data_IF_739649268297
#
_entry.id   IF_739649268297
#
_cell.length_a   1.000
_cell.length_b   1.000
_cell.length_c   1.000
_cell.angle_alpha   90.00
_cell.angle_beta   90.00
_cell.angle_gamma   90.00
#
_symmetry.space_group_name_H-M   'P 1'
#
loop_
_entity.id
_entity.type
_entity.pdbx_description
1 polymer ?
#
# COMPACT_ATOMS: atom_id res chain seq x y z
N UNK A 1 -13.21 20.22 -1.01
CA UNK A 1 -13.84 20.55 -0.23
C UNK A 1 -13.64 20.50 1.22
N UNK A 2 -13.99 21.09 2.33
CA UNK A 2 -12.82 21.24 3.79
C UNK A 2 -13.05 19.96 4.09
N UNK A 3 -11.20 19.73 4.84
CA UNK A 3 -11.20 18.23 5.27
C UNK A 3 -11.95 17.93 6.29
N UNK A 4 -13.11 16.51 6.92
CA UNK A 4 -13.50 16.32 7.50
C UNK A 4 -13.24 14.94 8.73
N UNK A 5 -11.63 14.75 8.99
CA UNK A 5 -11.46 13.84 9.56
C UNK A 5 -11.77 14.28 11.00
N UNK A 6 -10.98 13.23 12.22
CA UNK A 6 -11.03 13.93 13.48
C UNK A 6 -9.49 14.84 13.35
N UNK A 7 -9.75 15.81 14.53
CA UNK A 7 -8.31 16.34 14.89
C UNK A 7 -7.46 15.80 15.31
N UNK A 8 -6.12 15.62 14.86
CA UNK A 8 -4.89 14.62 14.78
C UNK A 8 -5.15 13.02 14.18
N UNK A 9 -5.95 12.70 13.24
CA UNK A 9 -5.94 11.73 12.72
C UNK A 9 -5.00 11.78 11.97
N UNK A 10 -3.93 10.02 11.52
CA UNK A 10 -3.22 10.32 10.06
C UNK A 10 -2.99 10.75 9.29
N UNK A 11 -4.19 10.85 8.69
CA UNK A 11 -4.98 10.89 7.64
C UNK A 11 -4.28 12.67 6.98
N UNK A 12 -4.22 13.07 7.85
CA UNK A 12 -4.16 14.12 7.38
C UNK A 12 -2.52 14.65 7.23
N UNK A 13 -1.61 13.51 7.61
CA UNK A 13 -0.36 14.28 7.58
C UNK A 13 0.07 12.97 6.20
N UNK A 14 -0.61 12.09 6.11
CA UNK A 14 -0.91 11.52 4.46
C UNK A 14 -0.86 12.20 3.46
N UNK A 15 -2.04 12.88 3.51
CA UNK A 15 -2.81 13.84 2.58
C UNK A 15 -1.58 14.58 2.11
N UNK A 16 -1.04 15.60 3.49
CA UNK A 16 -0.12 16.64 3.04
C UNK A 16 1.11 16.06 2.21
N UNK A 17 1.28 14.89 2.77
CA UNK A 17 2.75 14.13 2.11
C UNK A 17 2.95 13.69 0.60
N UNK A 18 1.40 13.35 0.20
CA UNK A 18 1.28 13.13 -1.10
C UNK A 18 1.16 14.69 -1.71
N UNK A 19 0.31 15.29 -1.60
CA UNK A 19 -0.14 16.92 -1.56
C UNK A 19 1.44 17.44 -2.75
N UNK A 20 2.38 17.14 -1.25
CA UNK A 20 3.68 17.78 -1.54
C UNK A 20 4.85 16.87 -2.53
N UNK A 21 4.53 15.32 -2.18
CA UNK A 21 5.08 14.62 -3.04
C UNK A 21 4.91 14.91 -4.65
N UNK A 22 3.29 14.82 -5.01
CA UNK A 22 3.29 15.35 -6.49
C UNK A 22 3.46 16.56 -6.97
N UNK A 23 3.68 17.87 -5.90
CA UNK A 23 4.63 19.28 -6.40
C UNK A 23 5.88 19.12 -5.96
N UNK A 24 6.54 17.85 -5.71
CA UNK A 24 7.83 17.80 -6.27
C UNK A 24 8.51 17.17 -7.20
N UNK A 25 7.60 16.01 -8.13
CA UNK A 25 7.36 15.51 -8.94
C UNK A 25 7.17 16.15 -10.15
N UNK A 26 6.63 17.52 -10.25
CA UNK A 26 5.55 17.84 -11.34
C UNK A 26 4.49 17.23 -12.05
N UNK A 27 3.67 16.07 -11.05
CA UNK A 27 2.83 15.68 -11.38
C UNK A 27 1.60 16.75 -12.03
N UNK A 28 1.03 16.80 -13.16
CA UNK A 28 -0.38 17.45 -13.88
C UNK A 28 -1.48 17.14 -13.34
N UNK A 29 -2.15 17.72 -12.33
CA UNK A 29 -3.68 17.51 -12.40
C UNK A 29 -4.40 17.10 -12.83
N UNK A 30 -4.46 17.40 -14.07
CA UNK A 30 -4.90 16.86 -15.30
C UNK A 30 -4.84 15.51 -15.70
N UNK A 31 -3.70 14.59 -15.45
CA UNK A 31 -3.04 13.90 -16.15
C UNK A 31 -2.96 12.54 -14.45
N UNK A 32 -3.09 13.24 -13.30
CA UNK A 32 -3.66 12.37 -12.05
C UNK A 32 -4.89 12.32 -11.85
N UNK A 33 -5.14 11.09 -11.23
CA UNK A 33 -6.72 10.40 -11.07
C UNK A 33 -6.21 9.33 -9.69
N UNK A 34 -7.51 10.34 -8.68
CA UNK A 34 -7.14 9.10 -7.55
C UNK A 34 -8.51 8.32 -7.41
N UNK A 35 -8.45 7.04 -6.90
CA UNK A 35 -9.60 6.25 -6.69
C UNK A 35 -10.01 5.90 -5.38
N UNK A 36 -10.62 5.90 -4.76
CA UNK A 36 -11.25 5.59 -3.59
C UNK A 36 -12.37 4.51 -3.08
N UNK A 37 -12.34 3.51 -1.82
CA UNK A 37 -13.33 2.83 -1.80
C UNK A 37 -14.19 3.46 -1.24
N UNK A 38 -14.53 2.82 0.27
CA UNK A 38 -15.44 3.65 0.94
C UNK A 38 -14.60 3.48 2.53
N UNK A 39 -14.44 4.16 3.53
CA UNK A 39 -13.96 4.88 4.77
C UNK A 39 -13.24 6.04 5.01
N UNK A 40 -12.66 6.16 5.97
CA UNK A 40 -11.73 7.34 6.43
C UNK A 40 -10.79 7.62 5.80
N UNK A 41 -10.48 6.80 5.09
CA UNK A 41 -9.19 7.24 3.92
C UNK A 41 -9.90 7.37 2.57
N UNK A 42 -10.66 6.47 2.61
CA UNK A 42 -11.33 7.37 1.08
C UNK A 42 -12.00 8.28 1.09
N UNK A 43 -12.33 9.24 1.84
CA UNK A 43 -12.65 10.58 1.28
C UNK A 43 -11.45 10.96 0.81
N UNK A 44 -10.26 10.54 0.80
CA UNK A 44 -9.06 11.39 0.06
C UNK A 44 -9.04 11.67 -1.38
N UNK A 45 -9.84 11.66 -2.44
CA UNK A 45 -9.94 12.34 -3.66
C UNK A 45 -10.98 13.46 -3.10
N UNK A 46 -12.11 13.66 -2.14
CA UNK A 46 -12.38 14.78 -2.24
C UNK A 46 -11.25 16.19 -1.82
N UNK A 47 -9.98 15.71 -1.46
CA UNK A 47 -9.31 16.43 -0.63
C UNK A 47 -8.42 16.76 -1.89
N UNK A 48 -8.07 16.26 -2.60
CA UNK A 48 -7.33 16.18 -3.72
C UNK A 48 -7.83 17.44 -4.86
N UNK A 49 -6.66 18.28 -5.37
CA UNK A 49 -7.38 18.73 -6.95
C UNK A 49 -6.91 18.22 -7.81
N UNK A 50 -7.01 17.04 -8.15
CA UNK A 50 -7.42 16.32 -9.29
C UNK A 50 -8.69 15.85 -9.25
N UNK A 51 -8.50 15.02 -11.17
CA UNK A 51 -9.65 13.78 -10.81
C UNK A 51 -9.67 12.99 -9.92
N UNK A 52 -10.67 12.58 -10.01
CA UNK A 52 -11.14 11.03 -8.82
C UNK A 52 -12.33 11.02 -9.03
N UNK A 53 -12.21 9.29 -8.36
CA UNK A 53 -14.01 8.65 -7.62
C UNK A 53 -13.62 8.30 -6.49
N UNK A 54 -14.51 8.50 -5.64
CA UNK A 54 -15.02 7.75 -4.61
C UNK A 54 -16.21 6.56 -4.65
N UNK A 55 -15.54 5.60 -5.13
CA UNK A 55 -16.38 4.31 -5.36
C UNK A 55 -17.45 3.84 -4.70
N UNK A 56 -17.37 2.51 -4.46
CA UNK A 56 -17.63 1.37 -3.67
C UNK A 56 -16.89 0.71 -2.43
N UNK A 57 -17.42 0.51 -1.97
CA UNK A 57 -16.65 -0.24 -0.67
C UNK A 57 -15.74 -1.92 -1.38
N UNK A 58 -14.73 -1.48 -1.20
CA UNK A 58 -13.40 -2.77 -1.42
C UNK A 58 -13.50 -3.17 -3.67
N UNK A 59 -13.88 -1.54 -4.11
CA UNK A 59 -13.86 -2.05 -5.65
C UNK A 59 -12.86 -0.84 -6.24
N UNK A 60 -12.46 0.20 -5.30
CA UNK A 60 -11.35 0.73 -6.21
C UNK A 60 -10.33 0.06 -6.74
N UNK A 61 -9.94 -0.67 -6.52
CA UNK A 61 -8.64 -1.57 -7.67
C UNK A 61 -8.87 -2.04 -8.72
N UNK A 62 -11.09 -2.65 -8.66
CA UNK A 62 -11.38 -2.70 -10.05
C UNK A 62 -11.79 -1.48 -10.92
N UNK A 63 -11.95 -0.99 -10.16
CA UNK A 63 -12.66 0.40 -11.31
C UNK A 63 -11.23 1.45 -11.54
N UNK A 64 -10.20 1.14 -11.19
CA UNK A 64 -8.88 1.98 -11.43
C UNK A 64 -8.18 0.77 -11.96
N UNK A 65 -8.21 -0.47 -12.56
CA UNK A 65 -8.09 -1.36 -13.26
C UNK A 65 -8.65 -1.07 -14.76
N UNK A 66 -9.88 -1.17 -14.88
CA UNK A 66 -10.63 -0.30 -16.23
C UNK A 66 -10.58 1.13 -16.68
N UNK A 67 -10.11 1.55 -15.60
CA UNK A 67 -9.46 3.15 -15.93
C UNK A 67 -8.18 3.40 -16.52
N UNK A 68 -7.18 2.63 -16.30
CA UNK A 68 -5.64 2.26 -16.15
C UNK A 68 -5.50 1.53 -17.91
N UNK A 69 -6.59 0.37 -17.81
CA UNK A 69 -6.65 -0.10 -19.43
C UNK A 69 -6.94 1.14 -20.40
N UNK A 70 -7.92 1.79 -19.95
CA UNK A 70 -8.92 2.96 -21.07
C UNK A 70 -7.82 3.54 -21.46
N UNK A 71 -7.21 4.37 -20.43
CA UNK A 71 -5.81 5.13 -20.66
C UNK A 71 -4.97 4.97 -20.23
N UNK A 72 -4.12 4.27 -20.61
CA UNK A 72 -2.75 4.12 -20.21
C UNK A 72 -1.72 4.60 -19.58
N UNK A 73 -1.79 6.22 -20.24
CA UNK A 73 -0.60 7.61 -19.91
C UNK A 73 -1.57 8.50 -18.57
N UNK A 74 -2.32 8.14 -17.86
CA UNK A 74 -2.81 8.80 -16.24
C UNK A 74 -2.09 8.08 -15.06
N UNK A 75 -1.79 8.74 -14.44
CA UNK A 75 -1.11 8.15 -13.32
C UNK A 75 -2.40 8.19 -12.38
N UNK A 76 -2.64 7.17 -11.83
CA UNK A 76 -3.68 6.40 -10.93
C UNK A 76 -3.27 6.04 -9.62
N UNK A 77 -3.64 6.84 -8.82
CA UNK A 77 -3.38 6.43 -7.25
C UNK A 77 -4.77 5.73 -6.74
N UNK A 78 -4.50 4.60 -6.25
CA UNK A 78 -5.64 4.21 -5.50
C UNK A 78 -5.66 4.04 -3.91
N UNK A 79 -6.61 4.57 -2.76
CA UNK A 79 -6.40 5.23 -1.51
C UNK A 79 -7.43 4.23 -0.90
N UNK A 80 -7.32 3.19 -0.37
CA UNK A 80 -7.94 1.96 0.84
C UNK A 80 -7.08 2.11 1.72
N UNK A 81 -8.53 2.21 2.84
CA UNK A 81 -8.11 1.37 4.08
C UNK A 81 -7.91 -0.03 4.35
N UNK A 82 -6.99 -0.51 5.34
CA UNK A 82 -7.26 -2.28 5.72
C UNK A 82 -8.32 -2.77 5.52
N UNK A 83 -9.61 -2.44 5.75
CA UNK A 83 -10.64 -2.97 6.15
C UNK A 83 -10.91 -3.11 4.44
N UNK A 84 -12.04 -2.06 3.94
CA UNK A 84 -11.42 -1.64 1.90
C UNK A 84 -11.06 -2.56 1.78
N UNK A 85 -9.42 -2.79 1.86
CA UNK A 85 -8.68 -3.30 0.58
C UNK A 85 -8.34 -4.62 1.31
N UNK A 86 -8.37 -5.14 2.05
CA UNK A 86 -7.99 -6.42 2.53
C UNK A 86 -8.99 -7.31 3.54
N UNK A 87 -10.39 -6.30 3.81
CA UNK A 87 -11.42 -7.17 3.93
C UNK A 87 -12.15 -7.90 2.42
N UNK A 88 -13.25 -6.70 1.84
CA UNK A 88 -14.38 -6.92 1.01
C UNK A 88 -13.13 -6.84 -0.43
N UNK A 89 -12.43 -5.65 -0.35
CA UNK A 89 -11.56 -5.73 -1.58
C UNK A 89 -10.63 -6.58 -1.77
N UNK A 90 -10.59 -7.76 -0.62
CA UNK A 90 -8.88 -8.70 -0.58
C UNK A 90 -8.74 -9.50 -2.39
N UNK A 91 -9.98 -9.82 -2.92
CA UNK A 91 -9.38 -10.46 -4.07
C UNK A 91 -9.67 -9.47 -4.97
N UNK A 92 -10.08 -8.60 -5.44
CA UNK A 92 -10.02 -7.39 -6.44
C UNK A 92 -8.32 -6.84 -6.36
N UNK A 93 -7.86 -6.33 -5.00
CA UNK A 93 -6.55 -6.09 -4.60
C UNK A 93 -5.43 -6.97 -5.03
N UNK A 94 -5.49 -8.35 -4.76
CA UNK A 94 -4.60 -9.76 -5.36
C UNK A 94 -4.61 -9.79 -6.48
N UNK A 95 -5.88 -9.86 -7.66
CA UNK A 95 -5.95 -9.62 -8.65
C UNK A 95 -5.18 -7.99 -9.68
N UNK A 96 -5.03 -7.45 -8.75
CA UNK A 96 -4.12 -5.92 -9.05
C UNK A 96 -3.14 -5.94 -9.23
N UNK A 97 -2.39 -6.80 -7.75
CA UNK A 97 -0.77 -6.96 -8.13
C UNK A 97 -0.70 -8.36 -8.51
N UNK A 98 -1.30 -9.00 -8.98
CA UNK A 98 -0.84 -10.52 -9.73
C UNK A 98 -0.97 -9.83 -10.95
N UNK A 99 -1.58 -9.27 -11.70
CA UNK A 99 -1.30 -8.84 -12.79
C UNK A 99 -0.31 -7.58 -13.32
N UNK A 100 0.24 -7.12 -11.73
CA UNK A 100 0.91 -5.88 -11.96
C UNK A 100 0.41 -4.46 -12.67
N UNK A 101 -0.90 -4.21 -12.53
CA UNK A 101 -1.33 -3.08 -12.96
C UNK A 101 -0.81 -1.76 -12.89
N UNK A 102 -0.58 -0.42 -13.66
CA UNK A 102 0.24 0.14 -13.43
C UNK A 102 -0.42 0.93 -12.16
N UNK A 103 -0.53 1.24 -11.30
CA UNK A 103 -1.42 2.01 -10.08
C UNK A 103 -0.83 1.82 -9.06
N UNK A 104 -0.98 2.76 -8.61
CA UNK A 104 -0.04 3.19 -7.18
C UNK A 104 -1.28 3.15 -5.83
N UNK A 105 -0.99 2.16 -5.73
CA UNK A 105 -1.59 1.66 -3.85
C UNK A 105 -1.44 2.25 -2.83
N UNK A 106 -2.08 2.95 -2.02
CA UNK A 106 -1.69 3.34 -0.63
C UNK A 106 -3.19 2.66 0.24
N UNK A 107 -2.42 1.69 0.71
CA UNK A 107 -2.88 1.61 1.89
C UNK A 107 -2.86 1.87 2.96
N UNK A 108 -4.07 2.82 3.69
CA UNK A 108 -4.23 3.12 5.41
C UNK A 108 -4.40 2.07 6.12
N UNK A 109 -2.99 1.68 7.03
CA UNK A 109 -3.71 0.37 8.16
C UNK A 109 -3.64 1.26 9.16
N UNK A 110 -4.33 1.51 9.96
CA UNK A 110 -5.08 1.56 10.99
C UNK A 110 -5.08 0.75 12.00
N UNK A 111 -5.24 -0.58 11.80
CA UNK A 111 -6.03 -1.45 12.46
C UNK A 111 -7.74 -1.74 12.70
N UNK A 112 -8.29 -0.86 12.36
CA UNK A 112 -10.04 -0.30 12.71
C UNK A 112 -10.69 0.19 11.52
N UNK A 113 -11.81 -0.07 11.96
CA UNK A 113 -13.33 0.17 10.73
C UNK A 113 -13.57 1.42 11.68
N UNK A 114 -12.57 2.39 11.33
CA UNK A 114 -12.90 4.03 11.71
C UNK A 114 -14.26 4.77 11.26
N UNK A 115 -14.18 4.82 10.32
CA UNK A 115 -15.84 4.92 9.96
C UNK A 115 -16.95 4.49 9.98
N UNK A 116 -17.00 3.18 10.20
CA UNK A 116 -18.67 2.78 10.90
C UNK A 116 -18.21 2.46 12.49
N UNK A 117 -17.50 3.27 12.62
CA UNK A 117 -17.55 3.69 14.37
C UNK A 117 -16.55 2.52 15.53
N UNK A 118 -15.45 1.61 14.46
CA UNK A 118 -14.39 1.40 15.27
C UNK A 118 -14.40 -0.40 15.15
N UNK A 119 -15.28 -1.05 14.65
CA UNK A 119 -15.13 -2.52 14.47
C UNK A 119 -13.35 -2.59 14.50
N UNK A 120 -13.40 -4.20 14.24
CA UNK A 120 -11.86 -4.55 14.13
C UNK A 120 -11.67 -4.78 12.79
N UNK A 121 -11.02 -4.88 12.46
CA UNK A 121 -10.19 -4.99 11.02
C UNK A 121 -9.45 -5.92 10.41
N UNK A 122 -9.45 -6.37 9.21
CA UNK A 122 -8.68 -7.96 8.85
C UNK A 122 -7.03 -7.92 9.68
N UNK A 123 -6.19 -6.39 10.14
CA UNK A 123 -5.21 -6.07 10.12
C UNK A 123 -5.59 -6.09 12.52
N UNK A 124 -6.34 -6.10 12.37
CA UNK A 124 -6.77 -5.80 14.21
C UNK A 124 -5.61 -6.88 14.73
N UNK A 125 -5.18 -6.57 15.83
CA UNK A 125 -4.46 -7.60 16.84
C UNK A 125 -5.36 -8.46 17.49
N UNK A 126 -4.86 -9.81 17.81
CA UNK A 126 -5.75 -10.49 18.87
C UNK A 126 -6.14 -9.96 19.95
N UNK A 127 -7.86 -10.00 20.62
CA UNK A 127 -7.82 -9.01 21.91
C UNK A 127 -8.33 -7.69 21.72
N UNK A 128 -8.27 -7.37 20.13
CA UNK A 128 -8.70 -6.17 20.49
C UNK A 128 -10.20 -5.56 20.36
N UNK A 129 -10.64 -4.96 21.39
CA UNK A 129 -11.82 -4.83 21.76
C UNK A 129 -12.58 -4.00 21.50
N UNK A 130 -13.70 -3.81 20.45
CA UNK A 130 -14.88 -3.18 19.43
C UNK A 130 -16.00 -3.78 20.03
N UNK A 131 -16.81 -2.74 19.10
CA UNK A 131 -18.82 -2.82 19.34
C UNK A 131 -19.20 -4.28 18.90
N UNK A 132 -18.16 -5.11 17.69
CA UNK A 132 -18.86 -6.31 16.87
C UNK A 132 -17.91 -7.28 17.99
N UNK A 133 -17.09 -6.93 19.20
CA UNK A 133 -16.25 -7.96 19.97
C UNK A 133 -15.78 -7.46 20.89
N UNK A 134 -16.91 -7.32 21.83
CA UNK A 134 -16.72 -7.16 23.04
C UNK A 134 -16.13 -7.69 24.07
N UNK A 135 -15.36 -8.79 23.85
CA UNK A 135 -14.57 -9.77 24.20
C UNK A 135 -12.94 -9.82 23.46
N UNK A 136 -12.88 -9.08 22.78
CA UNK A 136 -11.71 -8.96 22.05
C UNK A 136 -11.99 -9.73 20.98
N UNK A 137 -10.95 -9.24 19.86
CA UNK A 137 -10.62 -10.07 18.09
C UNK A 137 -10.09 -11.48 18.62
N UNK A 138 -10.47 -12.53 18.06
CA UNK A 138 -10.03 -13.94 17.95
C UNK A 138 -9.36 -14.02 16.38
N UNK A 139 -9.58 -13.60 15.84
CA UNK A 139 -8.60 -13.64 14.43
C UNK A 139 -7.49 -13.23 14.35
N UNK A 140 -6.60 -13.90 13.74
CA UNK A 140 -5.00 -14.15 13.42
C UNK A 140 -4.93 -12.88 12.56
N UNK A 141 -4.49 -11.45 13.12
CA UNK A 141 -4.28 -10.54 12.03
C UNK A 141 -3.46 -10.84 9.93
N UNK A 142 -3.76 -10.58 9.58
CA UNK A 142 -2.99 -10.29 8.43
C UNK A 142 -2.24 -9.46 8.20
N UNK A 143 -0.88 -10.03 7.62
CA UNK A 143 0.16 -9.09 7.52
C UNK A 143 -0.06 -8.19 6.12
N UNK A 144 -0.24 -7.34 5.88
CA UNK A 144 -0.65 -6.20 4.75
C UNK A 144 0.40 -6.79 3.91
N UNK A 145 1.99 -6.41 4.19
CA UNK A 145 3.12 -6.76 3.17
C UNK A 145 3.33 -8.37 2.77
N UNK A 146 3.10 -8.85 3.79
CA UNK A 146 3.03 -10.37 3.42
C UNK A 146 2.05 -11.28 2.27
N UNK A 147 0.57 -10.38 2.39
CA UNK A 147 -0.71 -10.86 1.50
C UNK A 147 -0.39 -10.16 0.11
N UNK A 148 0.50 -9.22 0.43
CA UNK A 148 1.10 -8.61 -1.00
C UNK A 148 2.18 -9.33 -1.52
N UNK A 149 3.10 -9.65 -1.11
CA UNK A 149 3.86 -11.05 -1.46
C UNK A 149 3.52 -11.80 -2.29
N UNK A 150 2.63 -12.61 -1.22
CA UNK A 150 1.73 -13.92 -1.55
C UNK A 150 1.08 -13.78 -2.84
N UNK A 151 0.35 -12.80 -2.84
CA UNK A 151 -0.13 -11.98 -4.30
C UNK A 151 0.52 -11.98 -5.47
N UNK A 152 2.16 -11.60 -5.13
CA UNK A 152 2.23 -11.65 -6.60
C UNK A 152 3.11 -10.02 -6.88
N UNK A 153 2.98 -9.40 -5.71
CA UNK A 153 3.14 -7.80 -6.01
C UNK A 153 5.08 -7.71 -6.14
N UNK A 154 5.24 -6.90 -7.03
CA UNK A 154 6.63 -6.51 -7.76
C UNK A 154 7.23 -5.11 -6.92
N UNK A 155 6.64 -4.56 -6.42
CA UNK A 155 7.17 -3.87 -5.34
C UNK A 155 6.02 -3.68 -4.40
N UNK A 156 6.79 -3.72 -3.24
CA UNK A 156 6.26 -3.53 -1.59
C UNK A 156 6.81 -2.55 -0.80
N UNK A 157 6.28 -1.18 -0.17
CA UNK A 157 6.92 -0.93 0.51
C UNK A 157 6.51 -0.04 1.61
N UNK A 158 6.58 0.25 3.09
CA UNK A 158 6.31 0.81 4.07
C UNK A 158 6.46 2.03 4.48
N UNK A 159 5.59 2.75 5.11
CA UNK A 159 5.85 4.40 5.80
C UNK A 159 4.73 4.42 6.74
N UNK A 160 5.10 5.20 7.52
CA UNK A 160 4.32 6.09 8.82
C UNK A 160 3.92 7.23 8.51
N UNK A 161 2.87 7.38 8.89
CA UNK A 161 1.97 9.06 8.76
C UNK A 161 2.61 9.93 8.98
N UNK A 162 3.31 9.83 10.15
CA UNK A 162 4.48 11.27 10.58
C UNK A 162 5.59 11.07 10.64
N UNK A 163 6.26 9.80 9.79
CA UNK A 163 7.49 10.09 9.30
C UNK A 163 7.46 10.46 7.63
N UNK A 164 7.27 12.56 7.46
CA UNK A 164 6.82 12.92 6.83
C UNK A 164 8.44 12.66 5.60
N UNK A 165 9.96 12.80 6.15
CA UNK A 165 10.33 12.22 4.95
C UNK A 165 10.99 10.58 4.54
N UNK A 166 10.76 9.65 5.47
CA UNK A 166 10.44 8.49 4.60
C UNK A 166 9.22 8.18 4.02
N UNK A 167 8.49 8.61 4.15
CA UNK A 167 6.80 8.50 3.60
C UNK A 167 6.91 9.02 2.26
N UNK A 168 8.04 10.47 1.96
CA UNK A 168 7.86 11.15 1.21
C UNK A 168 8.72 10.80 0.24
N UNK A 169 9.42 10.21 0.40
CA UNK A 169 10.83 9.25 -0.56
C UNK A 169 10.11 7.89 -0.68
N UNK A 170 9.59 7.37 -0.14
CA UNK A 170 8.31 6.29 -0.31
C UNK A 170 7.04 6.39 -1.11
N UNK A 171 6.73 7.92 -1.49
CA UNK A 171 5.54 7.78 -2.04
C UNK A 171 6.47 8.41 -3.32
N UNK A 172 7.58 9.08 -3.87
CA UNK A 172 8.50 9.21 -4.71
C UNK A 172 8.91 8.08 -5.61
N UNK A 173 9.46 7.01 -5.03
CA UNK A 173 9.59 5.71 -5.98
C UNK A 173 8.61 5.17 -6.33
N UNK A 174 7.36 4.89 -5.50
CA UNK A 174 6.18 4.37 -6.17
C UNK A 174 5.43 5.32 -7.34
N UNK A 175 5.49 6.81 -7.18
CA UNK A 175 4.94 7.13 -8.65
C UNK A 175 6.23 6.87 -9.99
N UNK A 176 7.28 6.55 -9.64
CA UNK A 176 8.49 6.21 -10.62
C UNK A 176 8.21 4.98 -11.33
N UNK A 177 7.50 4.18 -10.47
CA UNK A 177 7.65 2.77 -10.68
C UNK A 177 6.52 2.09 -11.49
N UNK A 178 7.00 1.52 -13.04
CA UNK A 178 6.51 0.76 -13.75
C UNK A 178 5.00 -0.23 -13.52
N UNK A 179 4.47 -0.26 -12.79
CA UNK A 179 3.56 -1.26 -12.55
C UNK A 179 2.95 -1.15 -10.98
N UNK A 180 2.61 -2.34 -10.27
CA UNK A 180 2.01 -1.80 -9.22
C UNK A 180 2.47 -1.47 -8.23
N UNK A 181 2.43 -0.42 -7.77
CA UNK A 181 2.98 -0.30 -6.67
C UNK A 181 1.99 -0.12 -5.15
N UNK A 182 2.66 -0.97 -4.24
CA UNK A 182 2.22 -1.04 -2.58
C UNK A 182 2.59 -0.84 -1.79
N UNK A 183 2.29 0.13 -1.12
CA UNK A 183 2.27 0.93 -0.09
C UNK A 183 1.60 1.13 1.31
N UNK A 184 1.53 -0.12 2.18
CA UNK A 184 1.33 -0.15 3.27
C UNK A 184 1.86 1.09 4.39
N UNK A 185 0.68 2.50 4.79
CA UNK A 185 1.35 3.50 5.61
C UNK A 185 0.52 3.28 6.86
N UNK A 186 1.75 2.88 8.07
CA UNK A 186 0.79 2.61 9.40
C UNK A 186 0.40 4.32 10.07
N UNK A 187 -1.03 4.29 9.68
CA UNK A 187 -2.17 5.53 9.97
C UNK A 187 -2.59 5.34 11.64
N UNK A 188 -2.07 6.49 12.00
CA UNK A 188 -2.93 6.42 13.78
C UNK A 188 -4.53 6.81 13.69
N UNK A 189 -5.33 6.26 13.97
CA UNK A 189 -6.21 6.54 13.84
C UNK A 189 -7.42 6.78 15.60
N UNK A 190 -6.85 8.06 16.03
CA UNK A 190 -6.79 8.75 16.90
C UNK A 190 -8.26 8.75 18.09
N UNK A 191 -9.44 8.22 17.42
CA UNK A 191 -10.98 7.62 18.10
C UNK A 191 -10.68 6.52 18.36
N UNK A 192 -10.65 5.51 18.09
CA UNK A 192 -10.81 3.84 17.97
C UNK A 192 -9.65 3.48 18.02
N UNK A 193 -8.45 3.76 18.04
CA UNK A 193 -7.37 2.34 18.15
C UNK A 193 -6.39 3.38 18.09
N UNK A 194 -6.08 4.75 18.94
CA UNK A 194 -4.91 5.57 19.01
C UNK A 194 -3.70 4.89 19.71
N UNK A 195 -2.84 5.18 19.13
CA UNK A 195 -1.48 4.82 19.37
C UNK A 195 -0.89 3.26 19.66
N UNK A 196 -1.51 2.61 18.55
CA UNK A 196 -1.57 1.07 18.32
C UNK A 196 -0.14 0.77 17.89
N UNK A 197 0.45 1.86 17.23
CA UNK A 197 1.62 1.68 16.83
C UNK A 197 2.77 2.01 17.51
N UNK A 198 2.45 2.64 18.51
CA UNK A 198 3.57 3.47 19.58
C UNK A 198 5.02 2.88 19.72
N UNK A 199 4.62 1.31 19.79
CA UNK A 199 5.68 0.48 19.69
C UNK A 199 7.10 0.27 18.39
N UNK A 200 6.49 1.33 17.53
CA UNK A 200 7.60 1.61 16.90
C UNK A 200 7.64 2.38 16.17
N UNK A 201 6.67 3.61 16.00
CA UNK A 201 6.35 4.99 15.93
C UNK A 201 6.46 6.07 16.85
N UNK A 202 6.79 5.21 18.17
CA UNK A 202 6.67 6.48 19.14
C UNK A 202 8.35 6.95 19.50
N UNK A 203 8.48 8.19 19.81
CA UNK A 203 9.69 8.99 19.66
C UNK A 203 10.96 7.95 20.51
N UNK A 204 10.71 7.31 21.75
CA UNK A 204 11.62 6.96 22.39
C UNK A 204 11.60 5.59 22.41
N UNK A 205 11.29 4.89 21.04
CA UNK A 205 11.36 3.53 20.83
C UNK A 205 11.54 3.68 19.91
N UNK A 206 11.98 4.76 18.73
CA UNK A 206 11.60 4.43 16.59
C UNK A 206 13.15 4.31 16.49
N UNK A 207 14.10 5.02 17.73
CA UNK A 207 15.65 4.46 17.10
C UNK A 207 15.61 3.08 17.56
N UNK A 208 15.37 2.11 17.70
CA UNK A 208 15.57 0.28 18.22
C UNK A 208 14.78 0.04 17.72
N UNK A 209 13.27 0.36 17.30
CA UNK A 209 12.39 -0.58 16.90
C UNK A 209 11.96 -0.59 15.43
N UNK A 210 12.40 0.47 14.65
CA UNK A 210 12.46 0.82 12.94
C UNK A 210 13.89 0.43 12.44
N UNK A 211 13.82 0.27 11.21
CA UNK A 211 15.28 -0.21 10.49
C UNK A 211 14.47 0.47 9.16
N UNK A 212 15.36 1.61 8.66
CA UNK A 212 14.67 2.31 7.26
C UNK A 212 15.86 1.81 6.03
N UNK A 213 15.27 0.65 5.58
CA UNK A 213 15.65 0.17 4.43
C UNK A 213 16.03 0.59 2.84
N UNK A 214 17.37 0.67 2.88
CA UNK A 214 17.74 1.25 1.36
C UNK A 214 18.34 0.05 1.16
N UNK A 215 18.35 0.12 -0.82
CA UNK A 215 19.07 -1.41 -1.43
C UNK A 215 20.35 -0.96 -1.75
N UNK A 216 21.12 -2.26 -1.52
CA UNK A 216 22.34 -2.22 -1.49
C UNK A 216 23.02 -2.19 0.30
N UNK A 217 22.67 -1.08 0.82
CA UNK A 217 22.46 -0.91 2.29
C UNK A 217 22.58 -2.06 3.00
N UNK A 218 23.72 -2.01 4.01
CA UNK A 218 23.88 -2.85 5.25
C UNK A 218 22.30 -2.68 5.97
N UNK A 219 21.90 -3.82 6.47
CA UNK A 219 20.53 -3.86 7.61
C UNK A 219 20.86 -3.48 9.10
N UNK A 220 21.20 -2.35 9.16
CA UNK A 220 21.86 -1.65 11.14
C UNK A 220 20.52 -0.68 11.02
N UNK A 221 20.30 -0.41 12.58
CA UNK A 221 19.23 0.02 13.32
C UNK A 221 19.59 -0.02 14.65
N UNK A 222 18.93 0.89 15.37
CA UNK A 222 19.47 0.90 17.07
C UNK A 222 20.56 2.23 17.04
N UNK A 223 20.59 2.51 18.35
CA UNK A 223 21.16 3.87 18.63
C UNK A 223 22.70 4.02 18.34
N UNK A 224 22.74 4.88 17.22
CA UNK A 224 24.37 4.86 16.93
C UNK A 224 24.67 3.73 15.67
N UNK A 225 23.45 2.86 15.38
CA UNK A 225 23.94 1.82 14.66
C UNK A 225 24.28 0.38 15.20
N UNK A 226 23.89 0.41 16.45
CA UNK A 226 25.00 -0.61 16.94
C UNK A 226 24.17 -2.08 17.00
N UNK A 227 23.10 -2.11 15.99
CA UNK A 227 22.52 -3.38 16.22
C UNK A 227 22.63 -4.00 14.64
N UNK A 228 22.98 -5.26 13.90
CA UNK A 228 22.74 -5.36 12.66
C UNK A 228 21.84 -6.58 12.43
N UNK A 229 21.10 -7.19 11.46
CA UNK A 229 20.24 -8.14 10.84
C UNK A 229 21.46 -9.05 10.38
N UNK A 230 21.43 -10.22 10.90
CA UNK A 230 22.16 -11.45 9.95
C UNK A 230 20.79 -12.44 9.37
N UNK A 231 21.53 -12.85 8.22
CA UNK A 231 20.79 -14.18 7.97
C UNK A 231 21.52 -15.72 8.63
N UNK A 232 20.72 -16.25 9.02
CA UNK A 232 21.36 -17.66 9.81
C UNK A 232 21.10 -19.10 8.10
N UNK A 233 21.64 -19.45 7.63
CA UNK A 233 21.54 -20.31 6.66
C UNK A 233 21.15 -21.08 7.07
N UNK A 234 21.60 -21.48 8.38
CA UNK A 234 20.83 -23.25 8.91
C UNK A 234 19.58 -22.86 9.09
N UNK A 235 19.10 -22.27 9.80
CA UNK A 235 17.92 -21.92 10.83
C UNK A 235 17.02 -21.50 9.67
N UNK A 236 17.60 -21.24 8.58
CA UNK A 236 16.39 -20.29 6.86
C UNK A 236 15.68 -19.06 7.84
N UNK A 237 16.72 -17.89 9.15
CA UNK A 237 15.72 -17.07 10.07
C UNK A 237 16.89 -15.73 10.08
N UNK A 238 16.18 -14.79 10.06
CA UNK A 238 16.70 -13.54 10.82
C UNK A 238 17.01 -13.30 12.19
N UNK A 239 18.38 -12.99 12.39
CA UNK A 239 19.07 -13.03 13.34
C UNK A 239 19.39 -11.33 14.09
N UNK A 240 19.24 -10.70 15.03
CA UNK A 240 19.76 -9.61 15.59
C UNK A 240 21.27 -9.66 16.29
N UNK A 241 22.18 -9.25 15.80
CA UNK A 241 23.30 -9.44 15.94
C UNK A 241 24.02 -7.32 16.67
N UNK A 242 25.14 -7.72 16.79
CA UNK A 242 25.74 -6.63 17.71
C UNK A 242 27.19 -6.07 16.41
N UNK A 243 26.17 -5.04 15.88
CA UNK A 243 26.93 -4.48 14.51
C UNK A 243 28.52 -4.01 14.81
N UNK A 244 28.98 -3.72 15.74
CA UNK A 244 30.62 -3.25 16.10
C UNK A 244 31.32 -4.58 16.19
N UNK A 245 30.38 -5.77 17.15
CA UNK A 245 31.79 -7.00 16.93
C UNK A 245 31.33 -7.50 15.07
N UNK A 246 30.18 -7.76 14.95
CA UNK A 246 30.15 -8.67 13.57
C UNK A 246 29.64 -7.77 12.33
N UNK A 247 30.26 -6.58 11.95
CA UNK A 247 29.90 -6.03 11.12
C UNK A 247 29.75 -6.37 9.68
N UNK A 248 30.97 -7.17 9.31
CA UNK A 248 30.92 -7.96 8.03
C UNK A 248 29.94 -9.12 7.84
N UNK A 249 29.33 -9.09 8.53
CA UNK A 249 27.87 -10.54 9.19
C UNK A 249 26.77 -9.52 8.90
N UNK A 250 26.36 -8.39 8.34
CA UNK A 250 25.16 -7.63 8.71
C UNK A 250 24.90 -7.97 6.87
N UNK A 251 23.99 -8.54 6.98
CA UNK A 251 22.85 -8.43 5.53
C UNK A 251 22.53 -7.14 5.05
N UNK A 252 22.94 -7.34 3.78
CA UNK A 252 22.80 -6.07 2.83
C UNK A 252 21.31 -6.43 2.52
N UNK A 253 20.32 -4.99 2.18
CA UNK A 253 19.30 -5.04 1.64
C UNK A 253 19.03 -5.46 0.30
N UNK A 254 18.60 -6.19 -0.33
CA UNK A 254 18.56 -6.71 -1.78
C UNK A 254 16.90 -6.70 -2.10
N UNK A 255 16.49 -5.11 -2.76
CA UNK A 255 15.26 -5.27 -2.72
C UNK A 255 14.13 -5.95 -3.70
N UNK A 256 15.35 -6.76 -5.20
CA UNK A 256 15.60 -7.21 -5.85
C UNK A 256 14.86 -8.85 -4.89
N UNK A 257 15.47 -9.32 -4.45
CA UNK A 257 15.05 -11.06 -3.55
C UNK A 257 13.78 -10.78 -2.77
N UNK A 258 13.20 -11.87 -3.17
CA UNK A 258 11.42 -12.24 -2.59
C UNK A 258 11.78 -13.07 -1.24
N UNK A 259 13.17 -13.03 -0.85
CA UNK A 259 13.78 -13.88 0.41
C UNK A 259 13.71 -13.05 1.32
N UNK A 260 14.62 -11.86 0.92
CA UNK A 260 14.91 -10.91 1.92
C UNK A 260 13.85 -10.28 2.09
N UNK A 261 13.09 -9.89 1.24
CA UNK A 261 11.16 -9.30 1.54
C UNK A 261 10.42 -10.10 2.23
N UNK A 262 10.31 -11.18 2.59
CA UNK A 262 9.85 -12.00 3.27
C UNK A 262 9.82 -11.95 4.31
N UNK A 263 11.38 -12.08 4.71
CA UNK A 263 11.73 -11.81 6.00
C UNK A 263 11.73 -10.96 6.80
N UNK A 264 12.48 -9.19 5.79
CA UNK A 264 11.62 -8.26 6.23
C UNK A 264 10.12 -8.07 6.70
N UNK A 265 9.27 -8.70 5.60
CA UNK A 265 7.98 -8.48 5.78
C UNK A 265 7.41 -9.35 7.06
N UNK A 266 8.28 -10.31 7.51
CA UNK A 266 7.50 -10.83 8.83
C UNK A 266 8.11 -10.70 10.39
N UNK A 267 9.17 -9.36 10.39
CA UNK A 267 9.88 -8.75 11.40
C UNK A 267 8.70 -7.99 11.86
N UNK A 268 8.35 -8.15 13.63
CA UNK A 268 7.95 -7.74 14.37
C UNK A 268 8.01 -6.88 15.64
N UNK A 269 7.87 -5.67 16.22
CA UNK A 269 8.49 -5.79 17.84
C UNK A 269 8.04 -6.25 18.40
N UNK A 270 8.38 -6.33 19.83
CA UNK A 270 9.89 -5.78 20.13
C UNK A 270 11.05 -6.63 19.57
N UNK A 271 10.93 -8.22 18.58
CA UNK A 271 11.82 -9.02 18.46
C UNK A 271 12.80 -8.46 17.50
N UNK A 272 12.19 -8.06 16.53
CA UNK A 272 12.47 -7.20 15.08
C UNK A 272 12.41 -5.43 15.09
N UNK A 273 13.16 -4.81 14.54
CA UNK A 273 12.35 -3.64 14.34
C UNK A 273 11.52 -3.63 13.23
N UNK A 274 10.81 -2.60 13.05
CA UNK A 274 9.65 -2.80 11.47
C UNK A 274 10.25 -1.77 10.81
N UNK A 275 10.18 -3.07 9.61
CA UNK A 275 10.77 -2.61 8.48
C UNK A 275 10.25 -1.61 7.87
N UNK A 276 10.63 -0.49 7.12
CA UNK A 276 10.37 0.98 6.44
C UNK A 276 11.26 1.12 5.00
N UNK A 277 10.98 2.20 3.88
CA UNK A 277 11.26 1.88 2.99
C UNK A 277 10.51 0.90 2.13
N UNK A 278 11.65 0.96 0.71
CA UNK A 278 11.31 0.22 -0.54
C UNK A 278 11.73 -1.41 0.08
N UNK A 279 10.85 -2.09 0.51
CA UNK A 279 11.12 -3.41 1.01
C UNK A 279 11.30 -4.35 -0.09
N UNK A 280 10.65 -4.72 -1.75
CA UNK A 280 10.35 -5.33 -2.75
C UNK A 280 10.55 -3.57 -3.85
N UNK A 281 11.63 -4.27 -4.86
CA UNK A 281 11.44 -3.99 -6.42
C UNK A 281 11.48 -5.24 -7.11
N UNK A 282 11.15 -5.62 -8.60
CA UNK A 282 11.21 -5.82 -9.22
C UNK A 282 10.66 -5.45 -10.61
N UNK A 283 11.07 -4.90 -11.83
CA UNK A 283 11.40 -4.39 -12.86
C UNK A 283 10.61 -5.47 -13.56
N UNK A 284 9.43 -4.99 -14.39
CA UNK A 284 8.63 -6.00 -15.29
C UNK A 284 7.54 -5.01 -15.77
N UNK A 285 7.47 -5.23 -17.19
CA UNK A 285 6.11 -4.81 -18.01
C UNK A 285 4.77 -4.79 -17.35
N UNK A 286 3.80 -3.60 -17.11
CA UNK A 286 2.81 -3.30 -16.92
C UNK A 286 1.62 -4.34 -17.26
N UNK A 287 0.16 -4.35 -16.65
CA UNK A 287 -0.17 -5.47 -17.32
C UNK A 287 -1.20 -4.52 -18.69
N UNK A 288 -1.03 -3.07 -18.66
CA UNK A 288 -2.05 -2.23 -19.26
C UNK A 288 -0.98 -1.98 -20.66
N UNK A 289 0.95 -2.31 -20.69
CA UNK A 289 1.66 -2.21 -21.95
C UNK A 289 1.28 -3.60 -22.45
N UNK A 290 1.91 -4.53 -21.59
CA UNK A 290 1.36 -6.09 -21.84
C UNK A 290 -0.35 -6.14 -22.67
N UNK A 291 -1.20 -6.26 -22.75
CA UNK A 291 -2.44 -6.07 -23.15
C UNK A 291 -2.35 -4.96 -24.22
N UNK A 292 -1.77 -3.88 -24.11
CA UNK A 292 -1.94 -3.02 -25.31
C UNK A 292 -1.00 -3.13 -26.73
N UNK A 293 0.19 -4.29 -26.57
CA UNK A 293 1.35 -4.91 -27.01
C UNK A 293 0.77 -5.79 -27.95
N UNK A 294 -0.84 -7.00 -27.69
CA UNK A 294 -1.30 -7.73 -28.02
C UNK A 294 -2.19 -7.20 -29.50
N UNK A 295 -2.94 -5.67 -29.05
CA UNK A 295 -3.66 -5.09 -29.78
C UNK A 295 -3.13 -4.31 -31.26
N UNK A 296 -3.78 -4.13 -32.05
CA UNK A 296 -3.62 -3.35 -33.24
C UNK A 296 -3.43 -1.59 -32.64
N UNK A 297 -2.16 -0.95 -32.96
CA UNK A 297 -2.26 0.32 -32.86
C UNK A 297 -3.43 1.54 -33.28
N UNK A 298 -4.18 2.33 -32.32
CA UNK A 298 -4.85 2.54 -32.54
C UNK A 298 -6.24 2.15 -32.85
N UNK A 299 -7.03 1.07 -31.73
CA UNK A 299 -8.01 0.43 -31.71
C UNK A 299 -9.50 2.23 -32.28
N UNK A 300 -9.44 2.20 -33.51
CA UNK A 300 -9.98 2.75 -33.62
C UNK A 300 -12.19 3.11 -33.04
N UNK A 301 -12.35 4.14 -32.39
CA UNK A 301 -13.77 3.78 -32.42
C UNK A 301 -14.80 3.95 -33.69
N UNK A 302 -15.31 2.50 -33.59
CA UNK A 302 -15.96 2.02 -34.86
C UNK A 302 -16.97 2.88 -35.09
N UNK A 303 -17.72 2.77 -33.68
CA UNK A 303 -19.01 3.04 -33.40
C UNK A 303 -19.32 3.81 -31.99
N UNK A 304 -20.08 4.57 -32.23
CA UNK A 304 -21.04 5.13 -30.87
C UNK A 304 -21.48 4.74 -29.49
N UNK A 305 -20.90 4.74 -28.40
CA UNK A 305 -21.66 3.52 -27.77
C UNK A 305 -23.13 3.57 -28.06
N UNK A 306 -23.90 4.95 -27.88
CA UNK A 306 -24.97 5.27 -28.39
C UNK A 306 -25.61 4.31 -29.32
N UNK A 307 -24.65 3.68 -30.64
CA UNK A 307 -25.23 3.63 -31.64
C UNK A 307 -25.04 1.95 -31.89
N UNK A 308 -24.21 1.59 -30.61
CA UNK A 308 -24.29 0.43 -30.26
C UNK A 308 -25.59 -0.15 -29.25
N UNK A 309 -25.75 0.64 -28.63
CA UNK A 309 -26.52 0.37 -27.38
C UNK A 309 -27.84 0.23 -28.32
N UNK A 310 -28.22 1.52 -29.11
CA UNK A 310 -29.41 1.33 -29.99
C UNK A 310 -29.03 0.02 -31.25
N UNK A 311 -28.53 -0.70 -31.64
CA UNK A 311 -28.32 -1.28 -32.19
C UNK A 311 -29.21 -2.75 -31.81
N UNK A 312 -29.77 -3.47 -32.94
CA UNK A 312 -30.86 -4.45 -32.66
C UNK A 312 -29.97 -5.74 -32.37
N UNK A 313 -30.31 -6.23 -31.40
CA UNK A 313 -29.09 -7.53 -30.69
C UNK A 313 -30.21 -8.45 -30.84
N UNK A 314 -30.44 -8.95 -32.31
CA UNK A 314 -31.16 -10.17 -32.83
C UNK A 314 -30.84 -11.34 -32.90
N UNK A 315 -30.78 -12.46 -32.13
CA UNK A 315 -30.37 -14.19 -31.99
C UNK A 315 -31.37 -14.58 -32.46
N UNK A 316 -30.61 -15.60 -34.14
CA UNK A 316 -31.85 -16.54 -34.41
C UNK A 316 -32.04 -17.82 -33.43
N UNK A 317 -32.97 -17.93 -32.89
CA UNK A 317 -33.02 -19.56 -32.26
C UNK A 317 -33.14 -20.15 -33.11
N UNK A 318 -32.17 -21.16 -33.50
CA UNK A 318 -32.71 -22.81 -34.37
C UNK A 318 -33.96 -23.05 -34.39
N UNK A 319 -34.68 -23.52 -35.45
CA UNK A 319 -35.85 -23.99 -35.47
C UNK A 319 -36.18 -25.31 -35.38
#
# INVERSE_FOLDING_TARGET
QEVRWCPGCGDYAILKSVQRTLADVGALPESTVFISGIGCSSRFPYYMNAYGFHTIHGRAPAVATGLKLTNPGLDVWVVTGDGDGLSIGGNHLLHTLRRNVGLKVLLFNNEIYGLTKGQYSPTSRPGTRSPTSPLGSTDTPLCAGLFALGAGARFIARAIDTDKTGLGQVLKEAHGYNGTAFVEIFQNCIVYNDEVFASFTGRPNAVDAQIHVKHGAPLVFGKGGSKGLRFDSQRMLLEVIDAGRHGDEILRHDETSPVIAQLLLSMQPPEFPMALGVIRRQLAESFEDQFHAGYPPGLARTARVQDVINSKNTWRVGV
#
